data_IF_911148132446
#
_entry.id   IF_911148132446
#
_cell.length_a   1.000
_cell.length_b   1.000
_cell.length_c   1.000
_cell.angle_alpha   90.00
_cell.angle_beta   90.00
_cell.angle_gamma   90.00
#
_symmetry.space_group_name_H-M   'P 1'
#
loop_
_entity.id
_entity.type
_entity.pdbx_description
1 polymer ?
#
# COMPACT_ATOMS: atom_id res chain seq x y z
N UNK A 1 -36.55 4.68 -40.06
CA UNK A 1 -35.49 5.05 -39.03
C UNK A 1 -34.70 4.77 -37.90
N UNK A 2 -33.64 4.27 -38.41
CA UNK A 2 -32.52 3.23 -37.96
C UNK A 2 -32.27 4.16 -36.54
N UNK A 3 -31.76 3.48 -35.49
CA UNK A 3 -31.79 4.10 -34.22
C UNK A 3 -30.87 4.73 -33.65
N UNK A 4 -30.97 5.88 -32.95
CA UNK A 4 -29.93 6.49 -32.40
C UNK A 4 -29.21 5.64 -31.41
N UNK A 5 -29.86 4.93 -31.16
CA UNK A 5 -29.38 4.01 -29.77
C UNK A 5 -28.30 2.15 -30.50
N UNK A 6 -27.65 2.53 -31.62
CA UNK A 6 -27.17 1.07 -32.27
C UNK A 6 -25.49 1.79 -31.69
N UNK A 7 -25.16 3.11 -31.66
CA UNK A 7 -24.17 3.79 -31.15
C UNK A 7 -23.83 3.36 -29.46
N UNK A 8 -24.64 3.64 -28.60
CA UNK A 8 -24.58 3.25 -27.32
C UNK A 8 -23.50 2.62 -27.08
N UNK A 9 -23.65 0.91 -27.20
CA UNK A 9 -22.87 0.43 -26.35
C UNK A 9 -21.65 -0.05 -27.02
N UNK A 10 -20.98 0.73 -28.66
CA UNK A 10 -19.89 1.31 -28.65
C UNK A 10 -19.04 2.06 -28.29
N UNK A 11 -20.07 3.55 -27.54
CA UNK A 11 -19.33 4.81 -26.98
C UNK A 11 -19.30 4.29 -25.64
N UNK A 12 -20.42 3.23 -24.87
CA UNK A 12 -19.85 2.62 -23.81
C UNK A 12 -18.56 1.78 -23.70
N UNK A 13 -18.84 1.06 -24.46
CA UNK A 13 -17.50 0.13 -24.56
C UNK A 13 -15.96 1.23 -24.69
N UNK A 14 -15.76 1.84 -26.20
CA UNK A 14 -14.86 2.89 -25.91
C UNK A 14 -14.65 3.63 -24.50
N UNK A 15 -15.69 4.12 -24.51
CA UNK A 15 -14.89 5.07 -22.72
C UNK A 15 -14.72 4.00 -21.57
N UNK A 16 -15.29 2.82 -21.63
CA UNK A 16 -14.79 1.71 -20.90
C UNK A 16 -13.44 1.08 -21.22
N UNK A 17 -13.16 1.31 -22.22
CA UNK A 17 -11.78 0.99 -22.60
C UNK A 17 -10.82 1.99 -22.08
N UNK A 18 -11.07 3.34 -22.59
CA UNK A 18 -10.47 4.81 -22.61
C UNK A 18 -10.08 5.06 -21.38
N UNK A 19 -10.85 4.65 -19.67
CA UNK A 19 -11.03 4.81 -18.74
C UNK A 19 -9.73 3.84 -18.54
N UNK A 20 -10.03 2.28 -18.72
CA UNK A 20 -9.18 1.31 -18.46
C UNK A 20 -7.92 1.74 -18.84
N UNK A 21 -7.57 2.28 -19.73
CA UNK A 21 -6.08 2.63 -20.20
C UNK A 21 -5.63 4.06 -19.38
N UNK A 22 -6.15 4.29 -19.61
CA UNK A 22 -6.01 5.87 -18.98
C UNK A 22 -5.58 5.82 -16.99
N UNK A 23 -6.31 4.81 -16.53
CA UNK A 23 -6.33 4.89 -15.33
C UNK A 23 -5.31 3.82 -15.00
N UNK A 24 -4.44 3.10 -16.07
CA UNK A 24 -3.02 2.45 -15.75
C UNK A 24 -2.06 3.35 -15.72
N UNK A 25 -2.13 4.28 -16.14
CA UNK A 25 -1.24 5.10 -17.13
C UNK A 25 -0.22 5.41 -15.62
N UNK A 26 1.09 5.11 -15.48
CA UNK A 26 1.68 5.29 -14.24
C UNK A 26 2.50 6.54 -15.04
N UNK A 27 2.96 7.15 -14.00
CA UNK A 27 3.97 8.33 -13.87
C UNK A 27 5.45 7.45 -14.46
N UNK A 28 5.73 8.27 -15.78
CA UNK A 28 6.98 7.29 -15.99
C UNK A 28 8.34 7.18 -14.68
N UNK A 29 9.36 6.26 -14.80
CA UNK A 29 10.44 6.19 -13.53
C UNK A 29 11.02 7.93 -13.58
N UNK A 30 10.91 8.51 -12.74
CA UNK A 30 11.29 9.54 -12.38
C UNK A 30 12.53 9.56 -10.89
N UNK A 31 13.82 10.16 -11.64
CA UNK A 31 14.40 10.34 -10.26
C UNK A 31 14.53 11.16 -9.41
N UNK A 32 15.11 11.44 -8.05
CA UNK A 32 14.86 12.65 -6.96
C UNK A 32 15.21 13.76 -7.85
N UNK A 33 14.88 14.47 -7.57
CA UNK A 33 14.87 16.17 -8.10
C UNK A 33 15.99 16.79 -7.79
N UNK A 34 16.79 16.27 -6.90
CA UNK A 34 17.65 17.03 -5.62
C UNK A 34 17.75 16.15 -4.75
N UNK A 35 18.93 16.57 -4.06
CA UNK A 35 19.09 15.74 -2.81
C UNK A 35 18.61 15.85 -1.06
N UNK A 36 17.47 15.91 -0.78
CA UNK A 36 17.08 16.56 0.47
C UNK A 36 17.82 16.30 1.27
N UNK A 37 18.24 17.45 2.39
CA UNK A 37 18.50 17.24 3.63
C UNK A 37 17.58 16.52 4.81
N UNK A 38 18.39 15.97 5.87
CA UNK A 38 17.33 15.84 7.10
C UNK A 38 16.23 14.33 6.59
N UNK A 39 16.87 13.81 5.77
CA UNK A 39 16.07 12.18 5.72
C UNK A 39 17.01 11.22 5.23
N UNK A 40 16.55 10.11 5.67
CA UNK A 40 17.20 8.59 5.46
C UNK A 40 17.51 8.29 4.20
N UNK A 41 18.45 7.99 3.42
CA UNK A 41 18.70 7.82 2.18
C UNK A 41 19.13 6.36 2.15
N UNK A 42 18.38 5.26 1.93
CA UNK A 42 18.45 3.41 1.89
C UNK A 42 17.96 3.13 0.08
N UNK A 43 19.05 2.04 -0.30
CA UNK A 43 18.03 1.25 -1.42
C UNK A 43 16.99 0.37 -1.38
N UNK A 44 16.52 0.37 0.26
CA UNK A 44 15.27 -0.24 0.56
C UNK A 44 14.17 0.32 -0.51
N UNK A 45 13.29 -0.65 -1.28
CA UNK A 45 12.30 -0.16 -1.73
C UNK A 45 10.80 0.25 -0.42
N UNK A 46 10.24 1.33 -1.50
CA UNK A 46 9.22 1.20 -0.77
C UNK A 46 8.13 1.05 -1.74
N UNK A 47 6.92 0.06 -1.59
CA UNK A 47 5.89 -0.29 -2.35
C UNK A 47 4.88 0.21 -2.16
N UNK A 48 3.91 0.62 -3.20
CA UNK A 48 2.78 1.69 -2.98
C UNK A 48 1.76 0.75 -3.64
N UNK A 49 0.64 0.21 -2.37
CA UNK A 49 -0.55 -1.01 -2.99
C UNK A 49 -1.78 -0.25 -2.74
N UNK A 50 -2.80 -0.26 -3.79
CA UNK A 50 -3.46 0.44 -3.31
C UNK A 50 -4.92 -0.57 -3.14
N UNK A 51 -6.20 0.27 -2.46
CA UNK A 51 -6.92 -0.36 -2.16
C UNK A 51 -8.27 -0.76 -2.99
N UNK A 52 -9.29 -1.12 -2.96
CA UNK A 52 -10.48 -1.63 -3.82
C UNK A 52 -10.74 -0.47 -4.79
N UNK A 53 -10.79 -0.80 -6.28
CA UNK A 53 -11.33 0.05 -7.19
C UNK A 53 -9.80 1.06 -7.65
N UNK A 54 -8.70 1.14 -6.79
CA UNK A 54 -7.40 1.70 -6.56
C UNK A 54 -7.15 1.51 -8.24
N UNK A 55 -6.28 2.87 -8.60
CA UNK A 55 -5.34 2.99 -10.18
C UNK A 55 -4.33 3.33 -10.16
N UNK A 56 -3.50 3.51 -10.97
CA UNK A 56 -2.53 4.99 -11.09
C UNK A 56 -2.69 5.89 -10.13
N UNK A 57 -3.80 6.36 -10.50
CA UNK A 57 -4.26 7.94 -9.94
C UNK A 57 -4.26 8.03 -8.53
N UNK A 58 -4.12 7.14 -7.66
CA UNK A 58 -4.36 6.53 -6.21
C UNK A 58 -2.83 7.36 -6.01
N UNK A 59 -2.10 6.93 -6.54
CA UNK A 59 -0.61 7.51 -5.89
C UNK A 59 0.25 8.04 -7.03
N UNK A 60 -0.08 8.45 -8.23
CA UNK A 60 0.39 9.07 -9.31
C UNK A 60 1.04 10.19 -8.94
N UNK A 61 -0.05 11.28 -7.88
CA UNK A 61 0.46 12.40 -7.60
C UNK A 61 1.63 12.50 -6.44
N UNK A 62 1.64 11.69 -5.24
CA UNK A 62 2.24 11.56 -4.23
C UNK A 62 3.74 11.60 -4.87
N UNK A 63 3.66 10.27 -5.61
CA UNK A 63 4.78 9.31 -5.99
C UNK A 63 5.77 10.81 -6.92
N UNK A 64 5.38 11.70 -7.86
CA UNK A 64 5.73 12.45 -8.28
C UNK A 64 6.15 13.96 -7.41
N UNK A 65 5.45 14.52 -6.40
CA UNK A 65 5.61 15.07 -5.39
C UNK A 65 6.80 14.51 -4.61
N UNK A 66 7.11 13.50 -4.05
CA UNK A 66 8.14 12.50 -3.79
C UNK A 66 9.16 12.92 -4.28
N UNK A 67 9.67 12.56 -5.34
CA UNK A 67 10.39 13.22 -6.41
C UNK A 67 11.11 14.61 -6.77
N UNK A 68 9.89 14.93 -6.58
CA UNK A 68 10.09 16.27 -6.93
C UNK A 68 10.53 17.16 -5.40
N UNK A 69 9.87 16.32 -4.72
CA UNK A 69 10.56 17.24 -3.47
C UNK A 69 11.84 16.45 -2.58
N UNK A 70 12.71 15.75 -3.42
CA UNK A 70 13.74 14.87 -3.14
C UNK A 70 13.97 13.79 -2.23
N UNK A 71 12.83 13.40 -1.74
CA UNK A 71 12.10 12.71 -1.13
C UNK A 71 12.95 11.17 -1.32
N UNK A 72 12.18 10.56 -2.88
CA UNK A 72 12.19 9.32 -3.09
C UNK A 72 12.15 9.32 -4.68
N UNK A 73 12.66 8.30 -5.61
CA UNK A 73 12.86 8.25 -6.75
C UNK A 73 11.96 6.78 -7.14
N UNK A 74 10.40 7.06 -8.14
CA UNK A 74 10.46 6.29 -8.74
C UNK A 74 10.57 5.37 -9.57
N UNK A 75 11.07 4.02 -9.69
CA UNK A 75 12.00 3.11 -10.34
C UNK A 75 11.01 2.15 -11.28
N UNK A 76 10.12 1.87 -10.59
CA UNK A 76 9.28 0.30 -11.41
C UNK A 76 7.71 0.57 -11.13
N UNK A 77 6.90 0.14 -11.90
CA UNK A 77 5.55 -0.16 -12.08
C UNK A 77 5.40 -1.52 -11.56
N UNK A 78 4.75 -2.34 -10.83
CA UNK A 78 4.67 -3.96 -10.70
C UNK A 78 2.74 -3.89 -11.11
N UNK A 79 2.35 -4.46 -11.83
CA UNK A 79 1.01 -4.35 -12.31
C UNK A 79 0.67 -6.11 -12.23
N UNK A 80 -0.52 -6.56 -11.29
CA UNK A 80 -0.98 -7.63 -12.16
C UNK A 80 -1.89 -7.79 -12.81
N UNK A 81 -1.85 -8.41 -13.90
CA UNK A 81 -2.69 -8.47 -15.32
C UNK A 81 -3.67 -9.23 -14.70
N UNK A 82 -5.33 -9.54 -15.08
CA UNK A 82 -6.44 -10.71 -15.24
C UNK A 82 -6.22 -12.00 -15.10
N UNK A 83 -4.78 -12.38 -15.47
CA UNK A 83 -5.04 -13.77 -15.07
C UNK A 83 -4.21 -13.88 -13.93
N UNK A 84 -3.96 -12.78 -13.24
CA UNK A 84 -2.46 -12.90 -12.23
C UNK A 84 -1.10 -13.19 -12.25
N UNK A 85 -0.63 -12.90 -13.64
CA UNK A 85 0.54 -12.99 -14.14
C UNK A 85 0.90 -11.00 -13.60
N UNK A 86 2.38 -11.28 -12.92
CA UNK A 86 3.65 -10.11 -12.81
C UNK A 86 3.93 -9.24 -14.19
N UNK A 87 3.74 -8.28 -14.52
CA UNK A 87 4.15 -7.50 -15.57
C UNK A 87 4.75 -5.99 -14.71
N UNK A 88 5.98 -6.18 -15.01
CA UNK A 88 6.93 -4.88 -14.31
C UNK A 88 7.22 -4.33 -15.87
N UNK A 89 7.17 -2.93 -15.51
CA UNK A 89 7.82 -1.76 -16.51
C UNK A 89 8.42 -0.34 -15.14
N UNK A 90 9.35 -0.06 -16.12
CA UNK A 90 10.33 1.07 -15.25
C UNK A 90 11.76 0.20 -15.75
N UNK A 91 12.60 0.62 -14.85
CA UNK A 91 14.00 0.87 -14.95
C UNK A 91 14.84 1.05 -13.28
N UNK A 92 15.25 0.23 -12.74
CA UNK A 92 15.87 0.03 -11.44
C UNK A 92 17.25 0.66 -11.37
N UNK A 93 17.57 1.81 -11.19
CA UNK A 93 19.16 2.16 -11.70
C UNK A 93 19.85 1.99 -10.30
N UNK A 94 21.32 1.52 -10.70
CA UNK A 94 21.74 1.31 -9.59
C UNK A 94 21.89 2.92 -8.55
N UNK A 95 21.89 2.38 -7.06
CA UNK A 95 22.03 3.44 -6.27
C UNK A 95 20.81 4.56 -6.54
N UNK A 96 19.76 3.77 -6.79
CA UNK A 96 18.76 4.77 -6.63
C UNK A 96 18.06 4.87 -5.20
N UNK A 97 18.16 6.45 -5.09
CA UNK A 97 17.70 6.65 -3.38
C UNK A 97 16.03 6.63 -2.88
N UNK A 98 16.25 5.45 -1.95
CA UNK A 98 14.65 5.46 -1.61
C UNK A 98 13.42 4.82 -2.61
N UNK A 99 13.80 3.67 -3.52
CA UNK A 99 13.14 3.45 -4.53
C UNK A 99 11.79 3.38 -4.35
N UNK A 100 11.27 3.42 -4.92
CA UNK A 100 9.14 3.48 -5.01
C UNK A 100 8.76 2.52 -5.77
N UNK A 101 8.10 1.84 -5.71
CA UNK A 101 7.07 1.09 -6.50
C UNK A 101 6.07 1.13 -6.53
N UNK A 102 5.11 1.36 -7.60
CA UNK A 102 4.00 1.29 -7.39
C UNK A 102 3.09 0.18 -7.89
N UNK A 103 2.35 -0.21 -7.12
CA UNK A 103 1.66 -1.59 -7.55
C UNK A 103 0.27 -1.14 -7.95
N UNK A 104 -0.60 -1.78 -9.27
CA UNK A 104 -1.37 -2.06 -9.58
C UNK A 104 -2.19 -3.46 -9.49
N UNK A 105 -3.56 -3.27 -9.73
CA UNK A 105 -4.30 -4.61 -9.61
C UNK A 105 -4.97 -4.31 -10.95
N UNK A 106 -4.95 -5.33 -11.95
CA UNK A 106 -6.18 -4.93 -13.18
C UNK A 106 -6.98 -5.88 -13.19
N UNK A 107 -7.79 -6.62 -11.68
CA UNK A 107 -8.91 -6.95 -10.85
C UNK A 107 -9.01 -6.21 -9.55
N UNK A 108 -9.23 -4.43 -9.67
CA UNK A 108 -9.29 -3.82 -8.39
C UNK A 108 -10.56 -3.83 -7.96
N UNK A 109 -11.41 -4.47 -8.51
CA UNK A 109 -13.22 -4.37 -8.23
C UNK A 109 -13.00 -5.72 -7.65
N UNK A 110 -13.06 -6.72 -6.43
CA UNK A 110 -12.90 -7.84 -5.88
C UNK A 110 -13.94 -8.01 -4.78
N UNK A 111 -14.58 -8.66 -4.43
CA UNK A 111 -15.50 -9.22 -3.61
C UNK A 111 -14.76 -9.28 -1.84
N UNK A 112 -13.77 -9.65 -2.35
CA UNK A 112 -12.63 -9.18 -0.99
C UNK A 112 -11.21 -8.95 -1.16
N UNK A 113 -10.27 -8.97 -0.12
CA UNK A 113 -8.84 -9.07 -0.55
C UNK A 113 -8.14 -10.14 -0.69
N UNK A 114 -8.44 -11.20 -0.14
CA UNK A 114 -8.15 -12.52 -0.27
C UNK A 114 -7.15 -12.95 -1.56
N UNK A 115 -7.30 -12.56 -2.41
CA UNK A 115 -6.56 -12.54 -3.92
C UNK A 115 -5.19 -11.85 -3.95
N UNK A 116 -5.34 -10.33 -3.48
CA UNK A 116 -4.91 -9.55 -3.13
C UNK A 116 -3.31 -9.64 -2.34
N UNK A 117 -3.70 -10.48 -1.18
CA UNK A 117 -3.00 -11.57 -0.51
C UNK A 117 -1.33 -11.91 -1.40
N UNK A 118 -2.43 -12.95 -2.27
CA UNK A 118 -1.18 -13.90 -2.82
C UNK A 118 -0.53 -12.55 -3.97
N UNK A 119 -1.44 -12.23 -4.56
CA UNK A 119 -0.62 -11.56 -5.62
C UNK A 119 0.52 -9.66 -4.96
N UNK A 120 0.01 -9.57 -3.32
CA UNK A 120 1.52 -9.11 -2.86
C UNK A 120 2.56 -10.12 -2.11
N UNK A 121 2.51 -11.34 -1.83
CA UNK A 121 3.39 -12.05 -1.47
C UNK A 121 4.07 -12.82 -2.99
N UNK A 122 3.39 -12.73 -4.30
CA UNK A 122 3.97 -12.81 -5.10
C UNK A 122 5.10 -11.64 -5.55
N UNK A 123 4.54 -10.78 -5.21
CA UNK A 123 5.36 -9.33 -5.77
C UNK A 123 6.37 -9.32 -4.52
N UNK A 124 6.33 -9.94 -3.64
CA UNK A 124 7.70 -9.78 -2.64
C UNK A 124 8.65 -10.72 -3.16
N UNK A 125 7.98 -11.82 -3.41
CA UNK A 125 8.50 -12.92 -3.80
C UNK A 125 9.86 -12.71 -5.42
N UNK A 126 9.32 -11.76 -6.06
CA UNK A 126 9.55 -11.45 -7.60
C UNK A 126 10.67 -10.48 -7.14
N UNK A 127 10.46 -9.41 -6.27
CA UNK A 127 11.43 -8.52 -5.75
C UNK A 127 12.57 -9.24 -5.42
N UNK A 128 12.43 -10.31 -4.26
CA UNK A 128 13.84 -10.65 -3.85
C UNK A 128 14.45 -11.41 -5.18
N UNK A 129 13.74 -12.35 -5.68
CA UNK A 129 14.30 -13.17 -6.56
C UNK A 129 14.94 -12.68 -7.50
N UNK A 130 14.02 -11.81 -8.49
CA UNK A 130 14.55 -10.77 -9.51
C UNK A 130 16.07 -9.55 -9.34
N UNK A 131 15.49 -8.91 -8.11
CA UNK A 131 16.19 -7.44 -8.07
C UNK A 131 16.95 -7.60 -6.40
N UNK A 132 16.70 -9.04 -5.82
CA UNK A 132 18.30 -9.51 -4.40
C UNK A 132 17.70 -8.34 -3.75
N UNK A 133 16.00 -7.95 -3.70
CA UNK A 133 15.54 -6.88 -2.39
C UNK A 133 15.57 -8.10 -1.36
N UNK A 134 16.05 -7.48 0.18
CA UNK A 134 16.17 -8.19 1.28
C UNK A 134 15.41 -7.66 2.22
N UNK A 135 15.32 -6.33 2.21
CA UNK A 135 13.75 -5.90 3.34
C UNK A 135 13.24 -4.88 2.08
N UNK A 136 12.11 -4.41 2.83
CA UNK A 136 11.45 -3.45 1.75
C UNK A 136 10.58 -2.11 3.30
N UNK A 137 10.03 -1.61 2.32
CA UNK A 137 8.97 -0.54 2.97
C UNK A 137 7.78 -0.69 2.51
N UNK A 138 6.00 -0.77 3.01
CA UNK A 138 5.37 -0.49 2.20
C UNK A 138 4.38 1.08 2.30
N UNK A 139 3.75 0.80 1.82
CA UNK A 139 2.43 1.89 1.70
C UNK A 139 1.12 1.38 1.13
N UNK A 140 0.47 1.06 2.24
CA UNK A 140 -0.90 0.27 1.76
C UNK A 140 -2.22 1.03 2.30
N UNK A 141 -3.53 1.32 1.51
CA UNK A 141 -4.42 1.99 2.01
C UNK A 141 -5.49 0.63 1.85
N UNK A 142 -6.41 1.05 2.24
CA UNK A 142 -7.66 -0.02 2.65
C UNK A 142 -7.38 -1.52 2.91
N UNK A 143 -8.40 -2.19 1.79
CA UNK A 143 -7.85 -3.38 1.26
C UNK A 143 -6.80 -3.98 0.91
N UNK A 144 -5.97 -2.74 0.71
CA UNK A 144 -4.42 -3.25 -0.29
C UNK A 144 -3.74 -3.58 0.93
N UNK A 145 -3.71 -2.29 2.41
CA UNK A 145 -3.50 -2.33 3.98
C UNK A 145 -3.61 -4.03 4.51
N UNK A 146 -4.87 -4.48 4.61
CA UNK A 146 -5.54 -5.78 4.61
C UNK A 146 -4.21 -6.78 4.25
N UNK A 147 -4.37 -6.88 2.86
CA UNK A 147 -3.46 -8.01 2.04
C UNK A 147 -2.28 -7.81 2.45
N UNK A 148 -1.42 -6.87 2.48
CA UNK A 148 0.06 -6.65 2.69
C UNK A 148 0.17 -7.07 4.82
N UNK A 149 -1.15 -6.68 5.30
CA UNK A 149 -1.17 -7.16 6.62
C UNK A 149 -0.82 -8.61 6.29
N UNK A 150 -1.89 -9.02 5.74
CA UNK A 150 -1.82 -10.63 6.01
C UNK A 150 -0.71 -11.20 5.16
N UNK A 151 -0.05 -11.04 4.14
CA UNK A 151 1.45 -11.33 3.47
C UNK A 151 2.39 -11.10 4.48
N UNK A 152 2.30 -10.10 5.93
CA UNK A 152 3.19 -10.33 6.21
C UNK A 152 3.17 -11.13 7.78
N UNK A 153 1.69 -11.42 8.03
CA UNK A 153 1.54 -11.92 9.43
C UNK A 153 1.67 -14.03 8.64
N UNK A 154 0.65 -14.15 7.45
CA UNK A 154 0.84 -15.34 7.42
C UNK A 154 2.20 -16.44 6.49
N UNK A 155 2.89 -15.15 5.51
CA UNK A 155 4.10 -15.45 5.42
C UNK A 155 5.44 -14.32 5.88
N UNK A 156 4.93 -13.78 6.50
CA UNK A 156 6.42 -13.34 6.97
C UNK A 156 7.83 -13.93 7.74
N UNK A 157 7.56 -15.25 7.57
CA UNK A 157 8.91 -16.07 8.15
C UNK A 157 9.63 -16.48 6.83
N UNK A 158 8.81 -16.64 5.96
CA UNK A 158 9.47 -17.68 4.30
C UNK A 158 10.31 -16.77 3.93
N UNK A 159 11.36 -18.07 4.09
CA UNK A 159 13.05 -17.23 3.18
C UNK A 159 12.88 -16.72 2.38
N UNK A 160 11.97 -17.03 1.38
CA UNK A 160 12.20 -16.82 -0.17
C UNK A 160 11.30 -15.36 -0.24
N UNK A 161 10.61 -14.34 1.14
CA UNK A 161 10.52 -12.98 1.15
C UNK A 161 11.72 -12.11 1.63
N UNK A 162 11.25 -10.64 1.15
CA UNK A 162 12.05 -9.78 1.64
C UNK A 162 11.75 -10.09 3.34
N UNK A 163 12.14 -9.32 4.32
CA UNK A 163 11.62 -8.73 5.48
C UNK A 163 11.40 -7.19 5.56
N UNK A 164 10.09 -7.06 6.54
CA UNK A 164 10.00 -6.21 6.65
C UNK A 164 10.48 -4.68 7.40
N UNK A 165 10.36 -3.62 6.70
CA UNK A 165 11.50 -2.55 7.47
C UNK A 165 10.53 -1.73 7.90
N UNK A 166 9.57 -0.90 6.86
CA UNK A 166 8.39 -0.01 7.34
C UNK A 166 6.92 -0.15 7.03
N UNK A 167 6.16 -0.22 7.35
CA UNK A 167 5.03 -0.21 6.74
C UNK A 167 3.76 0.63 7.59
N UNK A 168 3.32 1.60 6.38
CA UNK A 168 2.71 2.69 6.65
C UNK A 168 1.04 2.32 6.26
N UNK A 169 0.17 1.80 6.97
CA UNK A 169 -1.34 1.58 6.41
C UNK A 169 -1.98 2.86 6.94
N UNK A 170 -2.83 3.05 5.61
CA UNK A 170 -3.75 4.05 5.42
C UNK A 170 -5.03 3.49 5.53
N UNK A 171 -5.95 3.90 6.77
CA UNK A 171 -7.45 3.69 6.61
C UNK A 171 -7.65 1.95 6.50
N UNK A 172 -6.62 1.12 6.97
CA UNK A 172 -6.87 -0.33 6.83
C UNK A 172 -7.68 -0.84 7.66
N UNK A 173 -8.77 -1.79 7.11
CA UNK A 173 -9.52 -2.78 7.80
C UNK A 173 -9.05 -3.78 8.33
N UNK A 174 -8.48 -3.95 9.42
CA UNK A 174 -8.30 -5.50 9.85
C UNK A 174 -8.73 -6.25 10.47
N UNK A 175 -9.89 -5.97 11.10
CA UNK A 175 -10.91 -6.78 11.29
C UNK A 175 -12.39 -6.23 10.65
N UNK A 176 -12.81 -6.70 9.93
CA UNK A 176 -14.57 -5.93 9.51
C UNK A 176 -15.39 -6.13 10.24
N UNK A 177 -15.30 -7.20 10.73
CA UNK A 177 -16.71 -7.15 12.46
C UNK A 177 -16.31 -6.41 12.97
N UNK A 178 -17.63 -5.68 13.63
CA UNK A 178 -18.14 -4.93 14.47
C UNK A 178 -17.27 -4.66 15.48
N UNK A 179 -16.89 -5.95 15.92
CA UNK A 179 -16.39 -6.14 17.35
C UNK A 179 -15.02 -7.28 17.35
N UNK A 180 -14.21 -7.37 18.44
CA UNK A 180 -13.39 -8.36 18.62
C UNK A 180 -13.66 -9.53 19.03
N UNK A 181 -14.72 -9.78 20.01
CA UNK A 181 -15.58 -10.80 20.68
C UNK A 181 -15.99 -11.68 19.89
N UNK A 182 -16.54 -11.41 18.55
CA UNK A 182 -16.67 -12.18 17.01
C UNK A 182 -15.93 -11.82 16.10
N UNK A 183 -14.99 -12.02 15.71
CA UNK A 183 -14.31 -11.19 15.03
C UNK A 183 -14.59 -12.11 13.75
N UNK A 184 -14.16 -11.37 12.68
CA UNK A 184 -14.50 -12.18 11.15
C UNK A 184 -13.29 -13.42 10.88
N UNK A 185 -13.52 -14.15 9.82
CA UNK A 185 -12.56 -15.32 9.52
C UNK A 185 -11.20 -14.77 8.71
N UNK A 186 -11.40 -13.41 8.09
CA UNK A 186 -9.88 -13.43 7.81
C UNK A 186 -8.63 -12.64 9.19
N UNK A 187 -9.22 -11.90 10.61
CA UNK A 187 -8.94 -11.82 11.48
C UNK A 187 -8.10 -12.84 12.41
N UNK A 188 -9.50 -13.89 12.59
CA UNK A 188 -8.65 -15.16 13.04
C UNK A 188 -7.28 -15.85 12.43
N UNK A 189 -7.49 -15.83 11.05
CA UNK A 189 -5.97 -16.14 10.85
C UNK A 189 -5.03 -15.50 10.89
N UNK A 190 -4.73 -14.04 10.85
CA UNK A 190 -3.92 -13.05 11.21
C UNK A 190 -3.41 -13.58 12.62
N UNK A 191 -4.62 -13.73 14.02
CA UNK A 191 -4.42 -13.96 15.10
C UNK A 191 -3.44 -16.00 15.24
N UNK A 192 -3.83 -16.62 14.33
CA UNK A 192 -3.18 -17.57 14.45
C UNK A 192 -1.56 -17.61 13.68
N UNK A 193 -1.65 -17.02 12.95
CA UNK A 193 -0.43 -16.98 12.11
C UNK A 193 0.45 -15.64 12.70
N UNK A 194 0.46 -15.19 13.72
CA UNK A 194 0.93 -13.84 14.55
C UNK A 194 2.70 -14.16 15.20
N UNK A 195 3.03 -15.69 15.11
CA UNK A 195 4.12 -15.87 15.28
C UNK A 195 5.35 -15.55 14.50
N UNK A 196 4.92 -16.11 13.24
CA UNK A 196 5.96 -14.84 12.14
C UNK A 196 6.26 -13.72 12.21
N UNK A 197 5.63 -13.10 13.04
CA UNK A 197 5.97 -11.28 13.03
C UNK A 197 7.57 -11.80 13.49
N UNK A 198 7.67 -12.91 14.77
CA UNK A 198 9.19 -12.48 15.00
C UNK A 198 10.21 -12.73 14.06
N UNK A 199 9.96 -12.84 12.29
CA UNK A 199 10.98 -12.78 11.96
C UNK A 199 11.02 -11.46 11.18
N UNK A 200 10.41 -10.65 11.52
CA UNK A 200 10.79 -8.83 11.05
C UNK A 200 11.13 -8.55 11.95
N UNK A 201 11.66 -8.99 13.32
CA UNK A 201 12.09 -8.26 14.95
C UNK A 201 12.59 -6.65 14.05
N UNK A 202 12.28 -5.45 14.70
CA UNK A 202 12.76 -4.52 14.53
C UNK A 202 12.19 -3.73 13.69
N UNK A 203 11.23 -4.53 12.90
CA UNK A 203 10.05 -3.81 11.86
C UNK A 203 9.07 -2.33 12.41
N UNK A 204 8.61 -1.61 12.15
CA UNK A 204 7.98 -0.43 12.01
C UNK A 204 6.67 -0.63 11.33
N UNK A 205 5.35 -0.44 12.14
CA UNK A 205 3.91 -0.65 11.87
C UNK A 205 3.67 0.84 12.08
N UNK A 206 3.08 1.53 11.13
CA UNK A 206 2.63 3.26 11.50
C UNK A 206 1.14 2.83 10.98
N UNK A 207 -0.04 2.57 11.74
CA UNK A 207 -0.84 2.35 11.55
C UNK A 207 -1.79 4.14 11.17
N UNK A 208 -2.22 4.64 10.22
CA UNK A 208 -2.39 6.05 10.36
C UNK A 208 -4.16 5.90 9.44
N UNK A 209 -5.30 6.35 10.25
CA UNK A 209 -6.31 6.06 10.42
C UNK A 209 -6.81 7.65 10.33
N UNK A 210 -8.24 7.94 9.49
CA UNK A 210 -8.58 8.89 9.51
C UNK A 210 -9.73 9.44 10.40
N UNK A 211 -10.56 10.43 10.94
CA UNK A 211 -11.19 10.50 12.01
C UNK A 211 -11.75 12.11 11.50
N UNK A 212 -13.53 11.75 10.98
CA UNK A 212 -14.18 12.42 10.55
C UNK A 212 -14.86 13.56 11.93
N UNK A 213 -15.17 14.69 11.80
CA UNK A 213 -15.63 15.31 12.51
C UNK A 213 -17.10 14.76 13.01
N UNK A 214 -17.16 14.43 14.94
CA UNK A 214 -17.27 13.92 15.76
C UNK A 214 -17.68 12.02 15.48
N UNK A 215 -16.68 11.69 14.57
CA UNK A 215 -17.14 9.92 13.78
C UNK A 215 -15.59 9.31 14.25
N UNK A 216 -15.95 7.95 14.98
CA UNK A 216 -14.79 7.26 15.04
C UNK A 216 -14.95 6.53 13.62
N UNK A 217 -14.50 7.29 12.59
CA UNK A 217 -14.54 6.71 11.36
C UNK A 217 -13.92 7.80 10.01
N UNK A 218 -13.30 7.19 8.98
CA UNK A 218 -12.51 8.01 8.15
C UNK A 218 -13.95 8.16 7.26
N UNK A 219 -15.22 7.52 7.21
CA UNK A 219 -16.10 7.72 6.34
C UNK A 219 -16.64 6.04 5.95
N UNK A 220 -15.52 5.50 5.84
CA UNK A 220 -15.77 3.53 5.07
C UNK A 220 -14.85 3.07 5.99
N UNK A 221 -13.96 3.20 7.17
CA UNK A 221 -13.24 2.37 7.85
C UNK A 221 -13.45 2.65 9.43
N UNK A 222 -13.86 2.11 10.22
CA UNK A 222 -14.00 2.23 11.75
C UNK A 222 -12.66 2.12 12.36
N UNK A 223 -12.60 3.22 13.36
CA UNK A 223 -11.06 3.17 13.83
C UNK A 223 -11.44 1.79 14.79
N UNK A 224 -12.22 0.97 15.14
CA UNK A 224 -11.90 -0.37 16.05
C UNK A 224 -11.70 -1.57 14.84
N UNK A 225 -11.93 -1.15 13.73
CA UNK A 225 -11.65 -2.08 12.73
C UNK A 225 -10.44 -2.29 12.22
N UNK A 226 -9.99 -0.80 12.21
CA UNK A 226 -8.30 -0.03 11.99
C UNK A 226 -7.16 -0.64 12.95
N UNK A 227 -7.52 -0.11 14.61
CA UNK A 227 -7.36 -0.74 15.40
C UNK A 227 -6.91 -2.19 15.82
N UNK A 228 -7.62 -2.81 15.42
CA UNK A 228 -7.68 -4.34 15.72
C UNK A 228 -6.04 -5.11 15.68
N UNK A 229 -5.42 -4.36 14.62
CA UNK A 229 -4.05 -5.05 14.46
C UNK A 229 -3.30 -4.83 15.83
N UNK A 230 -3.63 -4.23 16.76
CA UNK A 230 -3.08 -4.01 18.20
C UNK A 230 -2.46 -5.18 18.82
N UNK A 231 -3.92 -6.17 18.79
CA UNK A 231 -3.95 -7.53 19.16
C UNK A 231 -2.83 -8.46 18.42
N UNK A 232 -2.95 -8.69 17.24
CA UNK A 232 -2.51 -9.28 16.22
C UNK A 232 -0.62 -9.21 16.34
N UNK A 233 0.00 -7.74 16.37
CA UNK A 233 0.84 -7.72 16.83
C UNK A 233 1.32 -7.52 18.85
N UNK A 234 0.97 -7.72 19.18
CA UNK A 234 0.84 -7.75 20.96
C UNK A 234 1.77 -9.05 21.16
N UNK A 235 3.20 -8.59 22.24
CA UNK A 235 4.00 -9.78 21.93
C UNK A 235 4.86 -9.56 20.93
N UNK A 236 4.69 -9.42 19.96
CA UNK A 236 5.86 -9.28 18.43
C UNK A 236 7.03 -8.33 19.06
N UNK A 237 7.88 -9.01 18.10
CA UNK A 237 9.02 -8.01 18.11
C UNK A 237 9.13 -6.85 17.30
N UNK A 238 7.52 -6.40 16.54
CA UNK A 238 7.49 -5.06 15.64
C UNK A 238 7.01 -4.36 16.62
N UNK A 239 7.79 -2.95 16.43
CA UNK A 239 7.06 -2.09 17.08
C UNK A 239 5.88 -0.96 15.72
N UNK A 240 4.85 -1.02 16.60
CA UNK A 240 3.23 -0.79 16.06
C UNK A 240 3.35 0.57 16.57
N UNK A 241 2.76 1.78 16.16
CA UNK A 241 1.98 3.05 16.25
C UNK A 241 0.91 3.49 15.37
N UNK A 242 0.34 4.39 16.20
CA UNK A 242 -0.82 4.69 15.97
C UNK A 242 -1.40 6.29 15.58
N UNK A 243 -1.53 6.54 14.22
CA UNK A 243 -1.17 8.05 14.28
C UNK A 243 -3.01 8.46 13.77
N UNK A 244 -4.07 8.57 14.72
CA UNK A 244 -5.11 9.89 14.26
C UNK A 244 -4.90 10.69 13.28
N UNK A 245 -6.06 10.98 12.20
CA UNK A 245 -5.51 12.41 11.46
C UNK A 245 -7.35 12.56 11.66
N UNK A 246 -7.48 13.82 12.37
CA UNK A 246 -8.56 14.97 12.11
C UNK A 246 -9.37 15.54 11.02
N UNK A 247 -10.21 15.30 10.54
CA UNK A 247 -10.67 16.27 9.65
C UNK A 247 -10.48 15.36 7.98
N UNK A 248 -9.75 14.14 8.04
CA UNK A 248 -9.54 13.58 7.10
C UNK A 248 -10.23 12.03 6.71
N UNK A 249 -11.20 12.00 5.35
CA UNK A 249 -11.96 11.36 5.38
C UNK A 249 -11.20 9.73 4.13
N UNK A 250 -11.34 8.95 3.92
CA UNK A 250 -10.66 7.63 3.81
C UNK A 250 -10.33 7.87 2.43
N UNK A 251 -10.51 8.01 1.21
CA UNK A 251 -9.57 8.31 0.13
C UNK A 251 -8.91 9.87 0.09
N UNK A 252 -9.18 10.58 1.53
CA UNK A 252 -7.88 11.68 1.55
C UNK A 252 -7.12 11.45 2.45
N UNK A 253 -6.54 10.00 2.42
CA UNK A 253 -5.38 9.45 3.40
C UNK A 253 -4.86 9.25 2.75
N UNK A 254 -4.83 8.85 1.00
CA UNK A 254 -3.43 8.78 -0.01
C UNK A 254 -3.67 10.36 -0.97
N UNK A 255 -4.27 10.95 -0.67
CA UNK A 255 -4.13 12.50 -1.82
C UNK A 255 -4.32 13.30 -1.61
N UNK A 256 -3.85 13.48 -0.45
CA UNK A 256 -3.99 15.17 -0.01
C UNK A 256 -2.29 15.63 0.76
N UNK A 257 -1.78 16.58 0.51
CA UNK A 257 -0.37 17.30 0.66
C UNK A 257 -0.43 16.87 2.33
N UNK A 258 -1.11 17.22 3.32
CA UNK A 258 -0.99 16.94 4.48
C UNK A 258 -0.31 15.80 4.28
N UNK A 259 -1.32 14.66 3.93
CA UNK A 259 -0.78 13.09 4.16
C UNK A 259 0.31 12.40 3.50
N UNK A 260 0.80 13.50 2.31
CA UNK A 260 2.23 13.11 1.12
C UNK A 260 2.83 13.29 2.66
N UNK A 261 3.30 14.82 3.01
CA UNK A 261 4.34 15.00 3.90
C UNK A 261 4.00 14.05 5.52
N UNK A 262 3.19 13.79 5.81
CA UNK A 262 3.25 13.04 7.19
C UNK A 262 3.49 10.99 6.24
N UNK A 263 3.54 11.07 5.67
CA UNK A 263 3.93 9.61 4.64
C UNK A 263 5.50 9.59 4.82
N UNK A 264 6.20 10.71 3.76
CA UNK A 264 7.54 10.81 3.74
C UNK A 264 8.26 10.55 4.98
N UNK A 265 7.58 11.11 6.36
CA UNK A 265 7.91 11.50 7.33
C UNK A 265 8.29 10.22 7.60
N UNK A 266 7.37 9.33 8.10
CA UNK A 266 6.87 8.18 8.56
C UNK A 266 8.48 7.10 8.29
N UNK A 267 8.11 7.49 6.44
CA UNK A 267 9.25 6.71 6.29
C UNK A 267 10.71 6.61 6.25
N UNK A 268 10.80 8.06 6.11
CA UNK A 268 12.42 8.65 5.35
C UNK A 268 13.00 9.48 6.57
N UNK A 269 12.22 10.20 7.50
CA UNK A 269 13.02 11.33 8.89
C UNK A 269 13.92 10.18 9.40
N UNK A 270 15.63 11.28 9.79
CA UNK A 270 15.97 10.93 10.43
C UNK A 270 14.96 10.61 11.80
N UNK A 271 15.69 9.75 12.80
CA UNK A 271 15.31 9.36 13.97
C UNK A 271 16.36 10.17 14.63
N UNK A 272 15.36 11.45 15.27
CA UNK A 272 16.40 12.36 16.64
C UNK A 272 16.65 11.26 17.22
N UNK A 273 17.65 10.69 17.85
CA UNK A 273 18.30 10.12 19.12
C UNK A 273 17.08 10.82 19.98
N UNK A 274 16.11 9.79 20.57
CA UNK A 274 15.64 10.00 22.01
C UNK A 274 16.33 10.44 23.14
#
# INVERSE_FOLDING_TARGET
MRSKWQWLPVLLGGAWLAYHELSRRTIRPRNRRYRRAGIQVTTVPTLFIPGWGGNAWTYNGMLRWFAQQGYAAKVLTIRVDYQGHLRVTGHWPAGAANPTIQVLFDRNLTKDYRQQIRWVTQILRALKQRYGVTAYNAVAHSWGGSAMVHSLVNDGADPTLPRLHRLVLLGTPVNEAPSLTAPDPAYRNLLAGRQNLWANAGAEIHNVYGLLAGRQTDGEVPVGQATALRQVVAQSPVRYHEYPVQGVGHGQLHSTLRMWRLIARLLWSLKKDD
#
